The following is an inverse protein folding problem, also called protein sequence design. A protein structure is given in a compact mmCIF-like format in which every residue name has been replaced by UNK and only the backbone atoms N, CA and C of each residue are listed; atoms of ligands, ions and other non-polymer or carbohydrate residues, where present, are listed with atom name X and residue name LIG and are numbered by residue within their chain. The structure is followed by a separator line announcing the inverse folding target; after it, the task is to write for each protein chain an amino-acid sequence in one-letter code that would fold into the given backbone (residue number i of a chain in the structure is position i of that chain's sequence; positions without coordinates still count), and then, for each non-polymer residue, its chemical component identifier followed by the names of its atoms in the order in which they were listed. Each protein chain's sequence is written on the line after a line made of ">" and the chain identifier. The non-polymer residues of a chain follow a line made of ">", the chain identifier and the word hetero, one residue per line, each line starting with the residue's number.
data_IF_219007357387
#
_entry.id   IF_219007357387
#
_cell.length_a   1.000
_cell.length_b   1.000
_cell.length_c   1.000
_cell.angle_alpha   90.00
_cell.angle_beta   90.00
_cell.angle_gamma   90.00
#
_symmetry.space_group_name_H-M   'P 1'
#
loop_
_entity.id
_entity.type
_entity.pdbx_description
1 polymer ?
#
# COMPACT_ATOMS: atom_id res chain seq x y z
N UNK A 1 0.69 -5.99 18.38
CA UNK A 1 -0.69 -5.03 17.72
C UNK A 1 -0.13 -4.57 16.42
N UNK A 2 0.72 -3.93 15.62
CA UNK A 2 1.70 -3.25 14.56
C UNK A 2 1.53 -5.25 14.25
N UNK A 3 1.84 -5.60 14.26
CA UNK A 3 2.44 -7.30 13.21
C UNK A 3 0.98 -7.87 13.12
N UNK A 4 0.24 -7.93 14.41
CA UNK A 4 -1.44 -8.43 13.54
C UNK A 4 -2.25 -7.76 12.77
N UNK A 5 -2.11 -6.31 12.97
CA UNK A 5 -2.56 -5.19 11.99
C UNK A 5 -2.08 -5.59 10.35
N UNK A 6 -0.62 -5.55 10.43
CA UNK A 6 -0.10 -6.39 9.34
C UNK A 6 -0.36 -7.20 8.20
N UNK A 7 -0.37 -8.16 9.47
CA UNK A 7 -0.92 -9.79 9.25
C UNK A 7 -2.64 -9.36 8.60
N UNK A 8 -3.48 -8.76 9.65
CA UNK A 8 -5.10 -8.77 8.77
C UNK A 8 -4.92 -8.01 7.77
N UNK A 9 -3.88 -6.96 7.47
CA UNK A 9 -4.42 -6.07 6.26
C UNK A 9 -3.84 -6.78 5.01
N UNK A 10 -2.50 -7.71 5.27
CA UNK A 10 -2.46 -8.76 4.18
C UNK A 10 -3.54 -9.70 3.44
N UNK A 11 -4.05 -10.16 4.71
CA UNK A 11 -5.52 -10.66 4.62
C UNK A 11 -6.42 -9.80 3.66
N UNK A 12 -6.71 -8.55 4.12
CA UNK A 12 -7.88 -8.24 3.72
C UNK A 12 -7.82 -7.61 2.17
N UNK A 13 -5.74 -7.27 1.91
CA UNK A 13 -5.88 -7.21 0.30
C UNK A 13 -6.09 -8.58 -0.56
N UNK A 14 -5.59 -9.44 0.27
CA UNK A 14 -5.64 -10.94 -0.96
C UNK A 14 -7.29 -11.35 -0.98
N UNK A 15 -8.10 -11.15 0.01
CA UNK A 15 -9.39 -11.21 0.33
C UNK A 15 -10.45 -10.35 -1.10
N UNK A 16 -9.46 -8.53 -0.96
CA UNK A 16 -9.78 -8.07 -1.54
C UNK A 16 -9.73 -8.33 -3.19
N UNK A 17 -8.60 -8.79 -3.37
CA UNK A 17 -8.27 -9.55 -4.55
C UNK A 17 -9.38 -10.47 -5.02
N UNK A 18 -9.97 -11.42 -4.01
CA UNK A 18 -10.79 -12.32 -3.94
C UNK A 18 -12.05 -11.50 -4.76
N UNK A 19 -12.14 -10.81 -4.36
CA UNK A 19 -13.84 -9.90 -4.61
C UNK A 19 -13.67 -9.42 -6.29
N UNK A 20 -12.59 -8.97 -6.35
CA UNK A 20 -12.12 -8.50 -7.60
C UNK A 20 -12.28 -9.53 -9.26
N UNK A 21 -11.75 -10.86 -8.32
CA UNK A 21 -11.33 -11.74 -9.43
C UNK A 21 -12.43 -12.38 -9.86
N UNK A 22 -13.27 -12.41 -8.97
CA UNK A 22 -15.01 -13.26 -8.72
C UNK A 22 -16.09 -12.34 -9.27
N UNK A 23 -15.59 -11.02 -9.45
CA UNK A 23 -16.61 -9.79 -10.17
C UNK A 23 -18.06 -9.62 -9.22
N UNK A 24 -17.36 -9.61 -7.70
CA UNK A 24 -18.72 -9.98 -7.02
C UNK A 24 -18.44 -8.31 -6.08
N UNK A 25 -17.96 -7.65 -6.31
CA UNK A 25 -17.86 -6.15 -5.77
C UNK A 25 -18.76 -5.29 -5.69
N UNK A 26 -19.85 -5.69 -6.17
CA UNK A 26 -21.07 -5.13 -6.45
C UNK A 26 -22.03 -5.59 -5.86
N UNK A 27 -21.94 -6.74 -5.29
CA UNK A 27 -23.29 -8.02 -4.94
C UNK A 27 -23.83 -7.16 -3.65
N UNK A 28 -23.54 -6.10 -3.06
CA UNK A 28 -24.03 -5.63 -2.07
C UNK A 28 -24.65 -4.23 -2.63
N UNK A 29 -25.67 -3.92 -2.42
CA UNK A 29 -25.78 -2.35 -3.28
C UNK A 29 -25.77 -1.26 -2.46
N UNK A 30 -25.94 -1.11 -1.18
CA UNK A 30 -26.15 -0.44 -0.02
C UNK A 30 -24.46 -0.23 0.45
N UNK A 31 -24.04 1.18 1.45
CA UNK A 31 -22.91 1.37 2.05
C UNK A 31 -23.63 2.47 3.42
N UNK A 32 -23.06 2.21 4.50
CA UNK A 32 -21.71 1.89 4.61
C UNK A 32 -22.19 -0.14 5.02
N UNK A 33 -23.25 -0.09 5.58
CA UNK A 33 -24.65 -1.18 5.59
C UNK A 33 -24.41 -2.21 4.40
N UNK A 34 -24.95 -3.56 5.06
CA UNK A 34 -25.04 -4.34 4.21
C UNK A 34 -26.63 -5.06 4.09
N UNK A 35 -27.13 -4.66 3.48
CA UNK A 35 -28.73 -5.21 3.09
C UNK A 35 -29.60 -4.22 4.31
N UNK A 36 -28.66 -2.87 5.14
CA UNK A 36 -29.40 -2.48 5.62
C UNK A 36 -29.07 -3.12 7.23
N UNK A 37 -28.02 -4.08 7.33
CA UNK A 37 -27.66 -4.94 8.78
C UNK A 37 -25.77 -4.58 8.49
N UNK A 38 -25.40 -4.52 9.55
CA UNK A 38 -24.10 -4.80 10.18
C UNK A 38 -23.53 -5.91 9.99
N UNK A 39 -24.45 -6.61 9.87
CA UNK A 39 -24.56 -8.40 9.88
C UNK A 39 -25.74 -9.39 9.07
N UNK A 40 -25.64 -8.96 8.09
CA UNK A 40 -27.42 -9.71 7.62
C UNK A 40 -27.08 -10.74 8.00
N UNK A 41 -28.16 -11.64 7.89
CA UNK A 41 -28.38 -13.14 8.14
C UNK A 41 -28.21 -13.67 6.78
N UNK A 42 -27.48 -14.87 6.83
CA UNK A 42 -27.67 -15.96 5.41
C UNK A 42 -26.01 -15.28 4.39
N UNK A 43 -25.75 -14.70 5.33
CA UNK A 43 -24.02 -14.00 4.34
C UNK A 43 -23.01 -15.00 3.97
N UNK A 44 -23.10 -15.87 5.15
CA UNK A 44 -22.19 -17.15 4.69
C UNK A 44 -22.73 -17.89 3.48
N UNK A 45 -24.09 -18.09 3.32
CA UNK A 45 -24.70 -19.35 2.30
C UNK A 45 -24.48 -18.92 0.81
N UNK A 46 -24.48 -17.96 0.52
CA UNK A 46 -24.25 -16.88 -1.06
C UNK A 46 -23.22 -16.40 -1.13
N UNK A 47 -21.84 -17.52 -2.01
CA UNK A 47 -20.55 -17.12 -2.30
C UNK A 47 -20.15 -15.54 -2.90
N UNK A 48 -21.09 -15.27 -3.45
CA UNK A 48 -20.76 -13.75 -3.84
C UNK A 48 -20.97 -12.72 -2.41
N UNK A 49 -21.74 -13.20 -2.11
CA UNK A 49 -22.70 -12.09 -0.41
C UNK A 49 -21.02 -12.41 0.13
N UNK A 50 -20.86 -13.74 0.32
CA UNK A 50 -19.81 -14.20 1.43
C UNK A 50 -18.22 -13.69 1.47
N UNK A 51 -17.96 -13.31 0.01
CA UNK A 51 -16.87 -12.40 -0.71
C UNK A 51 -16.86 -10.81 0.14
N UNK A 52 -17.60 -10.21 -0.84
CA UNK A 52 -18.00 -9.05 -0.69
C UNK A 52 -18.32 -8.64 0.73
N UNK A 53 -19.05 -9.42 1.62
CA UNK A 53 -19.69 -8.85 3.03
C UNK A 53 -18.35 -9.38 4.24
N UNK A 54 -17.91 -10.10 3.60
CA UNK A 54 -16.16 -10.82 4.42
C UNK A 54 -15.33 -9.81 4.19
N UNK A 55 -15.77 -9.05 2.87
CA UNK A 55 -14.22 -8.03 2.34
C UNK A 55 -14.80 -7.09 3.40
N UNK A 56 -15.93 -6.37 3.39
CA UNK A 56 -16.35 -5.57 4.47
C UNK A 56 -16.35 -5.44 5.80
N UNK A 57 -16.13 -6.57 6.40
CA UNK A 57 -15.91 -6.91 7.82
C UNK A 57 -14.62 -6.91 8.34
N UNK A 58 -13.84 -7.60 6.82
CA UNK A 58 -12.45 -7.55 6.91
C UNK A 58 -11.72 -5.86 7.09
N UNK A 59 -12.21 -5.54 6.34
CA UNK A 59 -11.86 -3.91 6.70
C UNK A 59 -12.17 -3.15 7.45
N UNK A 60 -13.50 -3.16 8.18
CA UNK A 60 -14.08 -2.52 9.55
C UNK A 60 -12.72 -3.14 10.75
N UNK A 61 -12.42 -4.41 10.57
CA UNK A 61 -11.70 -4.84 11.56
C UNK A 61 -10.27 -3.78 11.48
N UNK A 62 -9.64 -4.33 10.08
CA UNK A 62 -8.43 -3.56 10.09
C UNK A 62 -8.72 -1.91 10.52
N UNK A 63 -9.59 -1.50 10.28
CA UNK A 63 -10.40 0.00 10.78
C UNK A 63 -9.60 -0.34 12.12
N UNK A 64 -10.07 -0.43 12.92
CA UNK A 64 -10.25 -0.57 14.43
C UNK A 64 -9.09 -1.06 15.20
N UNK A 65 -8.35 -2.04 14.22
CA UNK A 65 -6.79 -2.10 14.80
C UNK A 65 -6.06 -0.50 14.45
N UNK A 66 -6.10 -0.52 13.66
CA UNK A 66 -5.88 0.84 12.91
C UNK A 66 -6.08 2.46 14.26
N UNK A 67 -7.73 2.24 14.12
CA UNK A 67 -7.67 2.81 15.51
C UNK A 67 -7.29 2.75 16.81
N UNK A 68 -6.98 1.59 17.35
CA UNK A 68 -6.57 1.28 18.67
C UNK A 68 -5.12 1.24 18.50
N UNK A 69 -4.02 0.60 17.28
CA UNK A 69 -2.82 1.75 16.90
C UNK A 69 -3.01 3.56 17.89
N UNK A 70 -3.32 4.07 16.67
CA UNK A 70 -4.05 5.55 16.72
C UNK A 70 -3.55 5.79 18.21
N UNK A 71 -4.62 5.42 19.16
CA UNK A 71 -5.16 5.60 20.36
C UNK A 71 -3.89 5.51 21.56
N UNK A 72 -3.49 4.20 21.25
CA UNK A 72 -2.08 3.52 21.88
C UNK A 72 -0.80 4.97 21.54
N UNK A 73 -0.73 5.73 20.61
CA UNK A 73 -0.06 6.25 20.65
C UNK A 73 0.31 7.67 20.80
N UNK A 74 -1.04 7.59 20.55
CA UNK A 74 -2.00 9.39 21.05
C UNK A 74 -1.76 9.37 22.39
N UNK A 75 -2.05 8.55 23.04
CA UNK A 75 -1.91 8.35 25.13
C UNK A 75 -0.46 8.44 25.34
N UNK A 76 0.35 7.92 24.56
CA UNK A 76 1.80 8.67 24.92
C UNK A 76 2.77 9.35 24.98
N UNK A 77 2.21 10.51 24.00
CA UNK A 77 2.34 11.62 23.39
C UNK A 77 1.76 12.73 24.19
N UNK A 78 0.84 12.64 25.11
CA UNK A 78 0.31 13.33 26.15
C UNK A 78 -0.22 14.70 25.22
N UNK A 79 -1.21 13.88 24.37
CA UNK A 79 -1.61 15.04 23.20
C UNK A 79 -2.49 16.48 24.14
N UNK A 80 -2.39 17.54 23.35
CA UNK A 80 -3.47 18.37 23.83
C UNK A 80 -4.78 18.22 23.63
N UNK A 81 -5.58 18.84 24.37
CA UNK A 81 -7.48 18.27 24.88
C UNK A 81 -8.19 19.08 23.27
N UNK A 82 -7.41 19.94 23.01
CA UNK A 82 -8.09 20.58 21.36
C UNK A 82 -7.58 19.76 20.43
N UNK A 83 -6.74 18.62 20.56
CA UNK A 83 -6.17 17.74 19.48
C UNK A 83 -7.13 16.62 19.52
N UNK A 84 -7.59 16.09 20.28
CA UNK A 84 -8.34 15.33 21.46
C UNK A 84 -9.61 15.63 20.95
N UNK A 85 -10.27 16.23 21.38
CA UNK A 85 -11.48 17.14 21.10
C UNK A 85 -12.04 17.55 19.23
N UNK A 86 -10.59 17.80 18.66
CA UNK A 86 -10.82 18.07 17.04
C UNK A 86 -10.73 16.85 16.84
N UNK A 87 -10.17 15.02 17.01
CA UNK A 87 -10.32 14.48 16.10
C UNK A 87 -11.78 13.73 16.75
N UNK A 88 -12.17 13.58 17.67
CA UNK A 88 -13.63 13.19 18.28
C UNK A 88 -14.34 13.75 17.29
N UNK A 89 -14.46 15.24 16.99
CA UNK A 89 -15.62 15.61 16.81
C UNK A 89 -15.74 15.89 15.08
N UNK A 90 -14.13 15.58 14.91
CA UNK A 90 -14.33 15.06 13.27
C UNK A 90 -14.25 13.62 12.79
N UNK A 91 -14.50 12.66 13.90
CA UNK A 91 -14.92 11.58 13.15
C UNK A 91 -16.14 11.58 13.42
N UNK A 92 -16.95 11.91 14.67
CA UNK A 92 -18.58 11.93 14.60
C UNK A 92 -19.17 12.74 13.10
N UNK A 93 -18.49 14.14 13.00
CA UNK A 93 -18.96 14.61 11.81
C UNK A 93 -18.81 14.11 10.45
N UNK A 94 -17.51 13.22 9.98
CA UNK A 94 -17.48 11.92 9.38
C UNK A 94 -18.48 11.34 8.86
N UNK A 95 -18.89 10.42 10.43
CA UNK A 95 -19.61 9.43 10.55
C UNK A 95 -21.16 10.37 10.23
N UNK A 96 -21.37 11.35 10.56
CA UNK A 96 -22.71 12.09 10.62
C UNK A 96 -22.79 12.61 8.83
N UNK A 97 -21.87 12.71 8.70
CA UNK A 97 -22.18 12.51 6.67
C UNK A 97 -22.10 11.94 5.88
N UNK A 98 -21.54 10.61 6.45
CA UNK A 98 -21.93 9.61 6.01
C UNK A 98 -23.54 8.56 5.71
N UNK A 99 -23.72 8.54 7.23
CA UNK A 99 -25.54 8.60 7.53
C UNK A 99 -26.57 9.04 6.93
N UNK A 100 -26.19 10.37 6.78
CA UNK A 100 -26.94 11.39 6.19
C UNK A 100 -26.90 11.26 4.33
N UNK A 101 -25.94 10.50 3.85
CA UNK A 101 -25.88 10.18 2.50
C UNK A 101 -24.77 11.58 1.78
N UNK A 102 -24.15 12.51 2.33
CA UNK A 102 -23.34 13.39 2.36
C UNK A 102 -22.08 13.14 1.92
N UNK A 103 -21.83 11.73 0.63
CA UNK A 103 -20.43 11.00 0.57
C UNK A 103 -19.27 12.29 0.15
N UNK A 104 -19.71 13.01 -0.63
CA UNK A 104 -18.87 14.02 -1.51
C UNK A 104 -18.14 15.61 -0.43
N UNK A 105 -18.95 15.46 0.55
CA UNK A 105 -18.85 16.45 1.73
C UNK A 105 -17.85 15.73 2.83
N UNK A 106 -18.12 14.52 2.97
CA UNK A 106 -17.05 13.56 3.55
C UNK A 106 -16.24 13.44 3.36
N UNK A 107 -15.49 13.30 2.06
CA UNK A 107 -14.75 13.19 0.97
C UNK A 107 -13.53 14.73 1.23
N UNK A 108 -14.54 16.17 1.15
CA UNK A 108 -13.74 17.30 1.17
C UNK A 108 -13.15 17.28 2.76
N UNK A 109 -13.73 16.48 4.01
CA UNK A 109 -13.99 16.83 5.08
C UNK A 109 -12.37 16.01 5.62
N UNK A 110 -12.17 14.75 4.68
CA UNK A 110 -10.89 14.11 4.98
C UNK A 110 -9.74 14.74 4.18
N UNK A 111 -9.78 15.65 2.90
CA UNK A 111 -9.05 16.73 2.78
C UNK A 111 -8.07 17.46 3.42
N UNK A 112 -9.59 17.85 3.93
CA UNK A 112 -9.01 19.06 5.49
C UNK A 112 -8.12 18.49 6.31
N UNK A 113 -8.75 16.91 7.25
CA UNK A 113 -8.14 16.35 7.75
C UNK A 113 -6.60 16.30 7.69
N UNK A 114 -6.56 16.26 6.56
CA UNK A 114 -4.96 15.66 5.74
C UNK A 114 -4.14 16.64 5.78
N UNK A 115 -4.74 18.22 4.97
CA UNK A 115 -3.85 19.44 5.39
C UNK A 115 -3.92 19.89 6.75
N UNK A 116 -4.38 19.30 7.49
CA UNK A 116 -4.56 19.38 9.26
C UNK A 116 -3.22 18.81 9.56
N UNK A 117 -2.98 17.39 9.25
CA UNK A 117 -1.87 16.77 9.79
C UNK A 117 -0.74 17.09 9.33
N UNK A 118 -0.57 17.71 7.92
CA UNK A 118 0.83 17.79 7.24
C UNK A 118 1.19 19.12 7.90
N UNK A 119 0.67 20.44 8.24
CA UNK A 119 0.36 21.42 8.81
C UNK A 119 0.91 20.85 10.51
N UNK A 120 0.01 20.18 11.21
CA UNK A 120 0.31 19.79 12.62
C UNK A 120 1.52 19.14 13.19
N UNK A 121 1.80 18.37 11.45
CA UNK A 121 2.89 17.76 11.89
C UNK A 121 4.21 18.57 11.53
N UNK A 122 4.45 19.40 10.66
CA UNK A 122 5.38 20.05 10.50
C UNK A 122 5.51 21.25 11.41
N UNK A 123 4.59 21.77 12.19
CA UNK A 123 4.11 22.11 13.22
C UNK A 123 5.16 22.04 14.84
N UNK A 124 4.70 21.22 14.84
CA UNK A 124 4.94 20.33 16.58
C UNK A 124 5.86 19.49 16.39
N UNK A 125 6.49 19.07 15.28
CA UNK A 125 7.34 17.89 15.16
C UNK A 125 7.49 16.30 15.58
N UNK A 126 5.80 16.18 15.22
CA UNK A 126 5.76 14.81 15.84
C UNK A 126 6.72 13.20 15.35
N UNK A 127 6.92 13.37 16.46
CA UNK A 127 7.59 11.31 16.23
C UNK A 127 6.87 10.62 14.88
N UNK A 128 7.80 10.25 14.06
CA UNK A 128 7.31 9.16 13.00
C UNK A 128 6.41 8.38 13.15
N UNK A 129 6.65 7.67 14.49
CA UNK A 129 5.37 7.00 14.99
C UNK A 129 4.05 7.70 14.92
N UNK A 130 3.97 8.96 15.38
CA UNK A 130 2.79 9.58 16.01
C UNK A 130 2.21 9.63 14.04
N UNK A 131 2.82 10.38 13.67
CA UNK A 131 2.72 10.86 12.72
C UNK A 131 2.33 9.92 11.36
N UNK A 132 2.36 9.07 11.42
CA UNK A 132 2.04 7.65 11.01
C UNK A 132 1.05 7.03 11.09
N UNK A 133 0.83 7.06 12.67
CA UNK A 133 -0.59 6.33 12.55
C UNK A 133 -2.00 7.12 12.39
N UNK A 134 -1.44 8.53 12.72
CA UNK A 134 -2.39 9.58 12.49
C UNK A 134 -2.82 9.44 10.47
N UNK A 135 -1.99 9.32 9.96
CA UNK A 135 -2.33 9.44 8.84
C UNK A 135 -2.52 7.92 8.67
N UNK A 136 -2.35 6.90 8.87
CA UNK A 136 -2.29 5.19 8.78
C UNK A 136 -4.78 5.81 8.91
N UNK A 137 -4.84 6.31 9.89
CA UNK A 137 -5.98 6.73 10.05
C UNK A 137 -6.75 7.32 9.38
N UNK A 138 -6.07 8.41 9.17
CA UNK A 138 -7.46 9.39 7.54
C UNK A 138 -6.86 8.98 6.51
N UNK A 139 -6.04 7.48 5.97
CA UNK A 139 -6.05 6.92 5.19
C UNK A 139 -7.23 6.07 4.82
N UNK A 140 -7.32 5.00 6.02
CA UNK A 140 -8.36 4.37 6.47
C UNK A 140 -9.60 4.80 6.40
N UNK A 141 -10.55 6.16 6.38
CA UNK A 141 -11.32 6.68 5.96
C UNK A 141 -11.46 7.31 4.43
N UNK A 142 -10.43 7.69 4.34
CA UNK A 142 -10.16 7.78 2.37
C UNK A 142 -10.71 6.65 1.60
N UNK A 143 -10.31 5.49 2.19
CA UNK A 143 -10.24 3.81 1.72
C UNK A 143 -12.03 3.75 1.64
N UNK A 144 -12.09 3.84 2.94
CA UNK A 144 -13.63 3.79 3.16
C UNK A 144 -14.59 4.49 2.55
N UNK A 145 -14.61 5.75 2.46
CA UNK A 145 -15.28 6.93 1.06
C UNK A 145 -14.79 6.73 -0.09
N UNK A 146 -13.73 6.23 -0.60
CA UNK A 146 -13.56 5.61 -1.93
C UNK A 146 -14.65 4.34 -1.95
N UNK A 147 -14.16 3.21 -1.08
CA UNK A 147 -14.98 1.67 -1.15
C UNK A 147 -16.67 2.30 -1.60
N UNK A 148 -17.35 3.37 -0.96
CA UNK A 148 -18.44 3.55 -0.71
C UNK A 148 -18.75 4.57 -1.96
N UNK A 149 -18.10 5.77 -2.98
CA UNK A 149 -18.20 5.79 -3.63
C UNK A 149 -18.25 4.86 -5.00
N UNK A 150 -17.31 3.94 -4.88
CA UNK A 150 -17.26 2.40 -5.79
C UNK A 150 -18.91 2.06 -5.79
N UNK A 151 -18.90 1.86 -4.91
CA UNK A 151 -20.51 0.77 -4.59
C UNK A 151 -21.68 1.80 -5.35
N UNK A 152 -21.62 2.84 -4.56
CA UNK A 152 -23.05 3.94 -4.73
C UNK A 152 -23.28 4.29 -6.09
N UNK A 153 -21.96 4.83 -6.65
CA UNK A 153 -21.67 5.08 -8.09
C UNK A 153 -21.24 4.37 -9.61
N UNK A 154 -21.41 2.85 -8.79
CA UNK A 154 -21.13 1.78 -9.74
C UNK A 154 -19.50 2.46 -10.72
N UNK A 155 -18.73 2.70 -10.53
CA UNK A 155 -17.37 3.17 -11.07
C UNK A 155 -16.13 2.34 -11.00
N UNK A 156 -15.76 2.01 -12.20
CA UNK A 156 -14.73 1.05 -12.39
C UNK A 156 -13.74 2.06 -11.80
N UNK A 157 -13.43 3.42 -12.24
CA UNK A 157 -11.91 4.89 -11.87
C UNK A 157 -12.09 4.17 -10.10
N UNK A 158 -13.25 4.38 -9.43
CA UNK A 158 -13.26 4.43 -8.32
C UNK A 158 -12.65 3.85 -7.79
N UNK A 159 -13.02 1.84 -8.16
CA UNK A 159 -12.54 0.96 -7.69
C UNK A 159 -10.48 0.70 -8.33
N UNK A 160 -10.64 1.28 -9.22
CA UNK A 160 -8.87 1.41 -9.76
C UNK A 160 -8.36 1.98 -8.49
N UNK A 161 -8.86 3.55 -7.84
CA UNK A 161 -8.00 4.23 -6.85
C UNK A 161 -8.58 3.46 -5.94
N UNK A 162 -9.49 3.17 -5.57
CA UNK A 162 -9.61 2.37 -4.31
C UNK A 162 -8.51 1.08 -3.67
N UNK A 163 -8.47 0.87 -5.04
CA UNK A 163 -7.51 -0.59 -5.00
C UNK A 163 -5.97 -0.78 -4.88
N UNK A 164 -5.56 -0.03 -5.63
CA UNK A 164 -4.67 1.00 -5.52
C UNK A 164 -4.10 1.78 -4.72
N UNK A 165 -4.83 2.86 -3.79
CA UNK A 165 -4.44 3.03 -2.75
C UNK A 165 -4.41 1.94 -1.89
N UNK A 166 -4.74 1.12 -1.24
CA UNK A 166 -5.67 0.16 -0.56
C UNK A 166 -4.34 -0.65 -0.14
N UNK A 167 -3.09 -0.80 -1.29
CA UNK A 167 -2.07 -1.48 -1.58
C UNK A 167 -0.56 -0.27 -0.77
N UNK A 168 -0.80 0.42 -0.93
CA UNK A 168 0.07 1.86 -0.48
C UNK A 168 -0.50 2.37 0.89
N UNK A 169 -1.45 2.13 1.58
CA UNK A 169 -1.65 2.34 3.01
C UNK A 169 -1.51 0.70 3.59
N UNK A 170 -1.29 -0.46 2.58
CA UNK A 170 -0.78 -1.95 3.22
C UNK A 170 1.04 -1.06 3.44
N UNK A 171 1.85 -0.48 2.98
CA UNK A 171 3.28 -0.38 2.59
C UNK A 171 2.93 0.79 4.18
N UNK A 172 2.07 1.79 4.28
CA UNK A 172 1.97 2.41 5.99
C UNK A 172 2.08 1.44 6.82
N UNK A 173 1.25 0.82 6.89
CA UNK A 173 1.12 -0.29 8.11
C UNK A 173 2.58 -1.17 8.15
N UNK A 174 3.16 -0.95 7.42
CA UNK A 174 4.67 -1.75 7.14
C UNK A 174 5.48 -1.22 7.79
N UNK A 175 5.42 0.10 7.69
CA UNK A 175 6.09 1.50 8.19
C UNK A 175 5.92 1.76 9.68
N UNK A 176 5.15 1.53 9.69
CA UNK A 176 4.53 1.75 11.20
C UNK A 176 4.72 0.76 12.00
N UNK A 177 4.84 -0.84 11.47
CA UNK A 177 5.43 -1.80 12.48
C UNK A 177 6.72 -1.80 12.69
N UNK A 178 7.66 -1.28 11.55
CA UNK A 178 9.11 -1.14 11.77
C UNK A 178 9.62 -0.02 12.31
N UNK A 179 8.81 0.89 12.35
CA UNK A 179 9.27 1.97 13.40
C UNK A 179 8.59 1.61 14.89
N UNK A 180 8.18 1.10 14.71
CA UNK A 180 7.70 0.22 16.05
C UNK A 180 8.26 -0.98 16.78
N UNK A 181 9.03 -1.30 15.99
CA UNK A 181 10.17 -2.19 16.19
C UNK A 181 11.42 -2.06 17.13
N UNK A 182 12.18 -3.21 17.73
CA UNK A 182 13.52 -2.66 18.23
C UNK A 182 14.96 -2.37 17.39
N UNK A 183 14.21 -3.24 16.18
CA UNK A 183 15.72 -3.12 15.28
C UNK A 183 15.53 -1.40 14.74
N UNK A 184 14.49 -0.77 14.80
CA UNK A 184 14.11 0.61 14.39
C UNK A 184 15.14 1.57 15.18
N UNK A 185 15.25 1.28 16.66
CA UNK A 185 15.86 1.95 17.15
C UNK A 185 18.11 1.72 17.41
N UNK A 186 17.69 0.42 16.96
CA UNK A 186 19.25 -0.20 16.19
C UNK A 186 19.99 0.56 15.03
N UNK A 187 21.29 0.91 15.21
CA UNK A 187 22.02 1.59 13.93
C UNK A 187 22.20 0.09 13.14
N UNK A 188 22.78 0.35 12.15
CA UNK A 188 23.60 -0.21 11.40
C UNK A 188 22.57 -1.63 10.40
N UNK A 189 21.63 -0.98 9.70
CA UNK A 189 21.28 -1.59 8.23
C UNK A 189 21.97 -1.28 7.15
N UNK A 190 22.65 0.10 6.85
CA UNK A 190 23.22 0.40 5.62
C UNK A 190 24.52 0.71 6.17
N UNK A 191 25.50 0.13 5.10
CA UNK A 191 26.89 0.31 5.16
C UNK A 191 27.17 2.02 4.83
N UNK A 192 27.65 2.99 5.98
CA UNK A 192 27.70 3.93 5.58
C UNK A 192 28.74 4.41 4.45
N UNK A 193 29.88 3.61 3.80
CA UNK A 193 31.02 4.01 3.02
C UNK A 193 30.45 4.18 1.73
N UNK A 194 29.24 3.56 1.25
CA UNK A 194 28.81 2.97 -0.10
C UNK A 194 27.85 4.16 -0.69
N UNK A 195 28.03 4.41 -2.33
CA UNK A 195 26.94 5.98 -2.70
C UNK A 195 25.07 5.96 -2.36
N UNK A 196 25.37 6.47 -0.93
CA UNK A 196 23.73 6.31 -0.42
C UNK A 196 23.02 7.03 -0.79
N UNK A 197 23.26 8.34 -1.93
CA UNK A 197 22.74 8.93 -2.85
C UNK A 197 21.82 8.36 -4.09
N UNK A 198 22.97 7.84 -4.49
CA UNK A 198 22.38 6.84 -5.43
C UNK A 198 21.59 5.80 -5.33
N UNK A 199 21.60 5.36 -3.88
CA UNK A 199 20.54 3.92 -3.25
C UNK A 199 19.81 4.44 -3.20
N UNK A 200 19.08 5.52 -2.90
CA UNK A 200 17.91 6.65 -1.98
C UNK A 200 17.22 6.72 -4.04
N UNK A 201 17.95 7.22 -4.81
CA UNK A 201 17.21 6.97 -6.37
C UNK A 201 16.77 6.23 -6.89
N UNK A 202 17.65 4.99 -6.77
CA UNK A 202 17.38 3.84 -7.32
C UNK A 202 16.04 3.34 -6.70
N UNK A 203 16.40 2.86 -5.00
CA UNK A 203 15.55 2.20 -4.61
C UNK A 203 13.62 3.18 -4.78
N UNK A 204 14.09 4.23 -5.00
CA UNK A 204 12.40 5.60 -5.18
C UNK A 204 12.16 4.81 -6.21
N UNK A 205 13.51 5.13 -7.17
CA UNK A 205 12.65 4.81 -9.05
C UNK A 205 12.16 3.12 -8.54
N UNK A 206 12.80 2.34 -8.15
CA UNK A 206 12.10 0.82 -8.21
C UNK A 206 10.80 0.97 -7.21
N UNK A 207 10.18 1.34 -6.43
CA UNK A 207 9.20 1.39 -5.88
C UNK A 207 8.76 2.62 -6.41
N UNK A 208 8.43 3.34 -7.43
CA UNK A 208 7.71 4.00 -8.79
C UNK A 208 7.04 2.91 -9.42
N UNK A 209 8.47 2.55 -9.87
CA UNK A 209 8.13 1.60 -11.30
C UNK A 209 7.00 0.37 -10.73
N UNK A 210 6.81 -0.38 -9.73
CA UNK A 210 6.67 -1.09 -9.06
C UNK A 210 5.22 -0.82 -9.38
N UNK A 211 5.04 0.29 -8.19
CA UNK A 211 3.47 1.12 -7.94
C UNK A 211 3.00 1.27 -9.35
N UNK A 212 3.39 1.49 -10.27
CA UNK A 212 2.73 1.92 -11.41
C UNK A 212 2.47 0.98 -12.38
N UNK A 213 3.57 -0.22 -12.14
CA UNK A 213 2.77 -1.81 -12.99
C UNK A 213 1.94 -2.28 -11.97
N UNK A 214 1.47 -1.88 -10.75
CA UNK A 214 0.49 -2.07 -10.01
C UNK A 214 -0.75 -1.68 -10.96
N UNK A 215 -0.55 0.08 -11.08
CA UNK A 215 -1.79 0.13 -11.33
C UNK A 215 -2.27 0.12 -12.50
N UNK A 216 -1.33 -0.04 -14.06
CA UNK A 216 -1.61 -0.73 -15.22
C UNK A 216 -2.32 -1.77 -14.74
N UNK A 217 -1.59 -3.17 -14.18
CA UNK A 217 -2.87 -4.37 -13.79
C UNK A 217 -3.80 -3.85 -12.99
N UNK A 218 -4.05 -3.21 -12.31
CA UNK A 218 -5.59 -2.90 -11.64
C UNK A 218 -6.45 -2.51 -12.67
N UNK A 219 -5.70 -1.70 -13.77
CA UNK A 219 -6.87 -1.04 -15.05
C UNK A 219 -7.01 -1.99 -15.83
N UNK A 220 -6.14 -3.08 -16.39
CA UNK A 220 -6.35 -4.53 -16.89
C UNK A 220 -7.17 -5.11 -16.27
N UNK A 221 -7.39 -5.48 -14.94
CA UNK A 221 -8.51 -6.37 -14.16
C UNK A 221 -9.84 -5.71 -14.37
N UNK A 222 -9.74 -4.05 -14.18
CA UNK A 222 -11.37 -3.84 -14.01
C UNK A 222 -11.91 -3.41 -15.40
N UNK A 223 -11.14 -3.56 -16.77
CA UNK A 223 -11.24 -3.78 -18.00
C UNK A 223 -11.65 -4.96 -18.30
N UNK A 224 -11.01 -5.97 -18.06
CA UNK A 224 -10.87 -7.27 -19.11
C UNK A 224 -11.32 -8.23 -17.78
N UNK A 225 -12.84 -7.86 -16.99
CA UNK A 225 -12.90 -8.71 -15.95
C UNK A 225 -13.55 -10.18 -16.55
N UNK A 226 -14.03 -10.23 -17.58
CA UNK A 226 -14.36 -11.50 -18.10
C UNK A 226 -13.91 -12.13 -18.90
N UNK A 227 -12.82 -11.96 -19.79
CA UNK A 227 -12.09 -12.46 -20.68
C UNK A 227 -10.82 -11.52 -21.23
N UNK A 228 -9.98 -12.34 -21.13
CA UNK A 228 -8.38 -11.14 -21.64
C UNK A 228 -8.23 -11.52 -23.03
N UNK A 229 -8.44 -10.29 -23.26
CA UNK A 229 -8.45 -9.94 -25.21
C UNK A 229 -7.15 -10.77 -25.99
N UNK A 230 -6.18 -11.29 -25.29
CA UNK A 230 -4.99 -11.74 -25.79
C UNK A 230 -4.27 -12.76 -25.11
N UNK A 231 -3.98 -14.12 -25.48
CA UNK A 231 -3.22 -15.60 -25.02
C UNK A 231 -2.15 -15.35 -25.62
N UNK A 232 -1.21 -14.38 -26.12
CA UNK A 232 -0.17 -14.41 -26.88
C UNK A 232 0.95 -13.95 -26.13
N UNK A 233 2.31 -14.75 -25.54
CA UNK A 233 3.23 -14.39 -24.55
C UNK A 233 3.90 -13.02 -25.23
N UNK A 234 4.76 -13.29 -26.67
CA UNK A 234 5.37 -12.76 -27.02
C UNK A 234 4.83 -11.56 -28.01
N UNK A 235 3.40 -11.40 -28.94
CA UNK A 235 2.93 -10.81 -29.15
C UNK A 235 1.84 -9.90 -28.35
N UNK A 236 0.64 -9.81 -28.51
CA UNK A 236 -0.43 -9.22 -27.83
C UNK A 236 -1.62 -9.01 -29.03
N UNK A 237 -2.51 -9.79 -29.32
CA UNK A 237 -3.40 -9.87 -30.28
C UNK A 237 -2.72 -9.98 -31.91
N UNK A 238 -1.70 -10.79 -31.67
CA UNK A 238 -1.52 -10.55 -32.79
C UNK A 238 -0.09 -9.22 -33.38
N UNK A 239 -0.25 -8.47 -32.71
CA UNK A 239 0.51 -7.29 -32.81
C UNK A 239 2.20 -7.71 -31.91
N UNK A 240 2.58 -6.73 -32.32
CA UNK A 240 4.46 -6.51 -31.79
C UNK A 240 4.19 -5.60 -30.47
N UNK A 241 3.27 -4.20 -31.16
CA UNK A 241 2.94 -3.35 -30.08
C UNK A 241 1.54 -3.11 -30.83
N UNK A 242 0.70 -3.16 -29.95
CA UNK A 242 -0.75 -2.65 -30.36
C UNK A 242 -1.04 -1.00 -30.54
N UNK A 243 -1.84 -1.20 -31.63
CA UNK A 243 -2.46 0.29 -31.53
C UNK A 243 -2.65 1.09 -30.59
N UNK A 244 -2.77 2.34 -30.08
CA UNK A 244 -3.40 2.96 -28.89
C UNK A 244 -4.91 3.25 -29.00
N UNK A 245 -5.75 3.31 -30.57
CA UNK A 245 -6.88 2.41 -30.25
C UNK A 245 -7.23 1.57 -30.25
N UNK A 246 -7.04 0.34 -30.02
CA UNK A 246 -7.19 -0.87 -29.13
C UNK A 246 -6.85 -0.67 -27.89
N UNK A 247 -7.20 -0.28 -26.95
CA UNK A 247 -6.79 -0.09 -25.43
C UNK A 247 -7.00 -1.23 -24.79
N UNK A 248 -7.61 -2.02 -24.85
CA UNK A 248 -7.33 -3.68 -24.32
C UNK A 248 -6.23 -4.23 -24.35
N UNK A 249 -6.10 -4.12 -25.80
CA UNK A 249 -4.44 -4.94 -26.30
C UNK A 249 -3.76 -4.25 -25.98
N UNK A 250 -3.52 -2.75 -26.17
CA UNK A 250 -2.82 -2.07 -25.48
C UNK A 250 -2.03 -1.80 -24.30
N UNK A 251 -3.18 -1.93 -23.43
CA UNK A 251 -2.95 -1.61 -21.81
C UNK A 251 -2.52 -2.87 -20.95
N UNK A 252 -3.22 -4.70 -21.99
CA UNK A 252 -2.49 -5.82 -21.83
C UNK A 252 -0.77 -5.83 -22.00
N UNK A 253 -0.39 -5.34 -23.78
CA UNK A 253 0.99 -5.24 -24.06
C UNK A 253 1.98 -4.55 -22.80
N UNK A 254 1.59 -3.19 -22.27
CA UNK A 254 1.90 -2.28 -21.63
C UNK A 254 1.98 -3.18 -20.21
N UNK A 255 1.52 -3.86 -19.78
CA UNK A 255 1.43 -4.19 -18.89
C UNK A 255 2.33 -5.32 -18.75
N UNK A 256 2.58 -6.30 -19.35
CA UNK A 256 3.50 -6.98 -19.96
C UNK A 256 4.51 -6.63 -19.97
N UNK A 257 5.21 -5.71 -21.28
CA UNK A 257 6.18 -5.07 -21.50
C UNK A 257 6.68 -4.17 -20.33
N UNK A 258 5.80 -3.11 -19.48
CA UNK A 258 6.58 -2.75 -18.65
C UNK A 258 6.76 -3.64 -17.44
N UNK A 259 5.85 -4.56 -17.36
CA UNK A 259 6.40 -5.51 -16.09
C UNK A 259 7.68 -6.63 -16.34
N UNK A 260 7.84 -6.73 -17.54
CA UNK A 260 9.45 -7.04 -17.66
C UNK A 260 10.75 -6.41 -17.56
N UNK A 261 10.31 -4.66 -18.02
CA UNK A 261 11.72 -3.70 -17.35
C UNK A 261 11.63 -3.88 -15.79
N UNK A 262 9.98 -3.86 -14.86
CA UNK A 262 10.49 -3.41 -13.58
C UNK A 262 10.52 -4.83 -12.84
N UNK A 263 10.64 -6.24 -13.40
CA UNK A 263 11.15 -7.53 -13.25
C UNK A 263 12.92 -7.49 -12.98
N UNK A 264 13.53 -6.63 -14.39
CA UNK A 264 14.80 -6.88 -14.54
C UNK A 264 14.99 -5.64 -13.81
N UNK A 265 14.82 -4.66 -13.29
CA UNK A 265 14.88 -3.24 -12.30
C UNK A 265 15.04 -3.94 -11.12
N UNK A 266 13.73 -5.04 -10.74
CA UNK A 266 13.90 -5.25 -9.27
C UNK A 266 15.19 -6.29 -9.10
N UNK A 267 15.84 -7.24 -10.00
CA UNK A 267 16.77 -8.24 -9.80
C UNK A 267 18.06 -7.17 -9.75
N UNK A 268 18.46 -6.43 -10.58
CA UNK A 268 19.24 -5.61 -10.54
C UNK A 268 19.19 -4.85 -9.24
N UNK A 269 18.03 -4.37 -8.68
CA UNK A 269 18.37 -3.42 -7.36
C UNK A 269 18.60 -4.38 -6.15
N UNK A 270 17.93 -5.61 -6.38
CA UNK A 270 18.31 -6.97 -5.56
C UNK A 270 19.55 -7.16 -5.10
N UNK A 271 20.19 -7.65 -7.08
CA UNK A 271 21.58 -7.64 -6.52
C UNK A 271 22.63 -6.39 -6.02
N UNK A 272 22.28 -5.17 -6.52
CA UNK A 272 22.77 -4.03 -6.22
C UNK A 272 22.83 -3.71 -4.24
N UNK A 273 22.07 -4.23 -3.98
CA UNK A 273 21.48 -3.75 -2.69
C UNK A 273 22.78 -4.49 -1.70
N UNK A 274 23.60 -5.63 -1.97
CA UNK A 274 23.92 -6.24 -1.39
C UNK A 274 25.27 -5.81 -1.08
N UNK A 275 25.81 -4.36 -1.87
CA UNK A 275 26.70 -3.47 -1.53
C UNK A 275 26.38 -2.65 -0.34
N UNK A 276 24.87 -2.17 -0.45
CA UNK A 276 24.69 -0.70 0.42
C UNK A 276 24.13 -1.46 1.92
N UNK A 277 23.51 -2.81 1.79
CA UNK A 277 23.03 -3.32 3.18
C UNK A 277 23.77 -3.90 3.91
N UNK A 278 23.76 -3.81 5.23
CA UNK A 278 24.57 -4.76 5.95
C UNK A 278 23.94 -5.98 6.12
N UNK A 279 25.59 -7.06 5.54
CA UNK A 279 24.47 -8.54 5.47
C UNK A 279 24.77 -9.26 6.43
N UNK A 280 25.50 -8.94 7.87
CA UNK A 280 24.67 -9.21 9.42
C UNK A 280 23.41 -8.66 9.96
N UNK A 281 22.59 -7.41 9.09
CA UNK A 281 21.56 -7.35 9.31
C UNK A 281 20.54 -7.49 9.09
N UNK A 282 19.08 -7.58 10.42
CA UNK A 282 17.86 -8.13 10.50
C UNK A 282 17.19 -7.91 8.98
N UNK A 283 17.76 -6.63 8.04
CA UNK A 283 17.40 -7.19 6.23
C UNK A 283 18.27 -7.38 5.77
N UNK A 284 19.57 -8.62 5.85
CA UNK A 284 19.91 -9.41 5.35
C UNK A 284 19.87 -10.13 4.30
N UNK A 285 18.49 -11.18 4.92
CA UNK A 285 17.49 -11.42 3.89
C UNK A 285 17.29 -10.62 2.82
N UNK A 286 16.87 -9.62 2.79
CA UNK A 286 16.18 -8.78 1.50
C UNK A 286 16.75 -8.82 0.20
N UNK A 287 17.88 -9.17 -0.19
CA UNK A 287 18.06 -9.17 -1.50
C UNK A 287 17.65 -10.24 -1.68
N UNK A 288 17.37 -11.40 -1.37
CA UNK A 288 17.37 -12.81 -1.67
C UNK A 288 16.23 -13.30 -2.00
N UNK A 289 14.95 -12.50 -1.42
CA UNK A 289 13.58 -12.38 -1.43
C UNK A 289 13.31 -11.64 -2.79
N UNK A 290 13.78 -10.79 -3.11
CA UNK A 290 13.78 -9.80 -4.06
C UNK A 290 14.67 -10.03 -5.38
N UNK A 291 14.94 -11.23 -5.08
CA UNK A 291 15.53 -12.38 -6.42
C UNK A 291 14.64 -13.09 -6.79
N UNK A 292 14.10 -13.95 -5.83
CA UNK A 292 12.84 -14.37 -6.55
C UNK A 292 12.14 -14.61 -6.66
N UNK A 293 11.01 -13.36 -5.68
CA UNK A 293 10.02 -12.80 -6.40
C UNK A 293 9.41 -12.27 -7.25
N UNK A 294 10.46 -11.84 -8.51
CA UNK A 294 9.68 -11.13 -9.57
C UNK A 294 9.95 -12.27 -10.65
N UNK A 295 10.89 -13.27 -10.06
CA UNK A 295 10.52 -14.21 -11.06
C UNK A 295 9.07 -15.32 -10.68
N UNK A 296 8.82 -15.50 -9.63
CA UNK A 296 7.48 -15.90 -9.18
C UNK A 296 6.55 -14.68 -9.87
N UNK A 297 6.55 -13.84 -10.00
CA UNK A 297 5.65 -13.23 -10.03
C UNK A 297 5.19 -12.93 -12.33
N UNK A 298 6.74 -13.14 -12.71
CA UNK A 298 6.70 -13.23 -14.22
C UNK A 298 5.70 -14.84 -14.59
N UNK A 299 6.20 -15.84 -13.81
CA UNK A 299 5.68 -17.39 -13.91
C UNK A 299 4.36 -17.14 -13.79
N UNK A 300 3.37 -16.19 -12.58
CA UNK A 300 2.49 -16.23 -12.34
C UNK A 300 1.50 -15.31 -13.52
N UNK A 301 2.26 -14.58 -13.85
CA UNK A 301 1.48 -13.54 -14.93
C UNK A 301 1.51 -14.36 -16.54
N UNK A 302 2.44 -15.32 -16.59
CA UNK A 302 2.20 -16.24 -17.90
C UNK A 302 1.41 -17.11 -17.52
N UNK A 303 1.00 -17.84 -16.68
CA UNK A 303 0.12 -18.50 -15.81
C UNK A 303 -1.43 -17.92 -15.97
N UNK A 304 -1.29 -16.81 -15.60
CA UNK A 304 -2.93 -15.79 -15.76
C UNK A 304 -3.05 -16.15 -17.13
N UNK A 305 -2.24 -15.70 -17.95
CA UNK A 305 -2.20 -15.33 -19.27
C UNK A 305 -2.90 -17.21 -20.31
N UNK A 306 -2.43 -18.30 -19.97
CA UNK A 306 -2.58 -19.24 -20.16
C UNK A 306 -3.94 -20.27 -19.74
N UNK A 307 -4.21 -19.71 -18.24
CA UNK A 307 -5.39 -20.07 -17.82
C UNK A 307 -6.49 -19.67 -18.06
N UNK A 308 -6.29 -18.19 -18.92
CA UNK A 308 -7.56 -17.37 -19.36
C UNK A 308 -8.14 -16.63 -17.63
N UNK A 309 -7.18 -16.52 -16.55
CA UNK A 309 -7.44 -15.39 -15.63
C UNK A 309 -8.28 -16.81 -14.33
N UNK A 310 -7.41 -17.60 -14.15
CA UNK A 310 -7.67 -18.99 -13.05
C UNK A 310 -7.88 -17.93 -11.46
N UNK A 311 -8.78 -18.40 -11.13
CA UNK A 311 -9.14 -17.76 -9.61
C UNK A 311 -7.69 -17.88 -8.94
N UNK A 312 -7.21 -18.45 -8.60
CA UNK A 312 -5.84 -19.03 -7.92
C UNK A 312 -4.86 -18.14 -8.29
N UNK A 313 -4.57 -18.38 -9.71
CA UNK A 313 -3.55 -17.53 -10.03
C UNK A 313 -3.61 -16.58 -9.62
N UNK A 314 -4.84 -16.09 -10.39
CA UNK A 314 -4.42 -13.92 -10.41
C UNK A 314 -4.56 -13.88 -8.84
N UNK A 315 -5.31 -14.57 -7.62
CA UNK A 315 -5.01 -14.26 -6.70
C UNK A 315 -3.70 -14.41 -5.95
N UNK A 316 -2.94 -15.23 -6.54
CA UNK A 316 -1.49 -15.59 -6.33
C UNK A 316 -0.80 -14.27 -6.61
N UNK A 317 -0.52 -14.06 -8.38
CA UNK A 317 -0.47 -12.89 -8.75
C UNK A 317 -0.82 -11.62 -7.94
N UNK A 318 -1.73 -11.37 -7.75
CA UNK A 318 -1.54 -10.57 -6.68
C UNK A 318 -1.10 -10.16 -5.21
N UNK A 319 -0.75 -11.07 -4.67
CA UNK A 319 -0.49 -10.71 -3.56
C UNK A 319 1.41 -11.11 -3.48
N UNK A 320 1.88 -11.83 -4.36
CA UNK A 320 3.56 -11.83 -5.01
C UNK A 320 3.83 -10.07 -5.67
N UNK A 321 2.70 -9.90 -6.29
CA UNK A 321 2.71 -8.03 -6.32
C UNK A 321 3.05 -7.50 -4.76
N UNK A 322 1.72 -7.62 -4.36
CA UNK A 322 2.24 -7.11 -2.93
C UNK A 322 3.42 -6.81 -2.17
N UNK A 323 3.63 -8.45 -2.17
CA UNK A 323 5.37 -8.27 -1.26
C UNK A 323 6.19 -7.56 -2.09
N UNK A 324 5.77 -7.80 -3.55
CA UNK A 324 7.49 -6.84 -4.32
C UNK A 324 7.26 -5.32 -4.55
N UNK A 325 6.24 -4.79 -4.25
CA UNK A 325 5.71 -3.49 -3.74
C UNK A 325 6.24 -3.31 -2.22
N UNK A 326 5.78 -4.21 -1.22
CA UNK A 326 5.91 -3.95 -0.06
C UNK A 326 7.24 -3.61 0.13
N UNK A 327 7.93 -5.03 -0.35
CA UNK A 327 9.75 -5.11 0.35
C UNK A 327 10.39 -3.79 -0.39
N UNK A 328 10.14 -3.76 -2.11
CA UNK A 328 10.71 -2.65 -2.83
C UNK A 328 10.53 -1.28 -1.74
N UNK A 329 9.23 -1.15 -1.30
CA UNK A 329 9.09 0.18 -0.47
C UNK A 329 10.05 0.33 0.91
N UNK A 330 9.85 -1.17 1.68
CA UNK A 330 11.10 -1.42 2.59
C UNK A 330 12.54 -1.28 2.94
N UNK A 331 13.11 -1.42 1.18
CA UNK A 331 14.28 -0.80 0.99
C UNK A 331 14.43 0.56 0.86
N UNK A 332 13.24 1.32 0.18
CA UNK A 332 13.68 3.02 0.47
C UNK A 332 13.48 3.19 1.42
N UNK A 333 12.47 3.10 2.35
CA UNK A 333 12.82 3.52 3.53
C UNK A 333 13.71 3.40 4.55
N UNK A 334 14.30 2.21 4.02
CA UNK A 334 16.13 1.78 4.65
C UNK A 334 17.03 2.65 4.65
N UNK A 335 17.10 2.80 3.01
CA UNK A 335 18.14 3.68 2.43
C UNK A 335 18.02 4.91 2.77
N UNK A 336 16.60 6.14 3.04
CA UNK A 336 15.97 7.03 3.56
C UNK A 336 16.51 6.96 5.03
N UNK A 337 16.16 6.32 5.80
CA UNK A 337 16.65 6.27 6.99
C UNK A 337 18.22 6.70 7.20
N UNK A 338 18.80 5.71 6.82
CA UNK A 338 20.54 5.92 6.98
C UNK A 338 21.21 7.52 6.87
N UNK A 339 20.66 8.44 6.38
CA UNK A 339 20.61 9.60 6.50
C UNK A 339 21.01 10.36 8.27
N UNK A 340 19.84 9.83 9.09
CA UNK A 340 19.52 10.43 10.54
C UNK A 340 20.89 9.81 10.94
N UNK A 341 22.10 9.26 10.82
CA UNK A 341 23.27 9.48 11.68
C UNK A 341 24.36 10.23 11.14
N UNK A 342 24.11 10.79 10.48
CA UNK A 342 25.34 11.67 9.63
C UNK A 342 25.37 13.16 9.92
N UNK A 343 24.07 13.93 10.67
CA UNK A 343 24.04 15.27 11.56
C UNK A 343 24.29 15.48 12.71
N UNK A 344 24.76 14.50 13.24
CA UNK A 344 25.45 14.60 14.33
C UNK A 344 26.53 14.59 15.18
N UNK A 345 27.34 14.47 14.43
CA UNK A 345 28.94 14.68 13.88
C UNK A 345 28.99 16.07 13.56
N UNK A 346 29.12 16.90 14.16
CA UNK A 346 30.33 18.32 14.45
C UNK A 346 31.27 17.90 15.35
N UNK A 347 32.44 17.24 14.74
CA UNK A 347 33.55 17.59 15.92
C UNK A 347 34.23 18.87 15.83
N UNK A 348 33.33 19.95 16.16
CA UNK A 348 34.58 21.24 16.51
C UNK A 348 34.46 21.93 17.98
N UNK A 349 35.58 21.12 18.78
CA UNK A 349 36.34 21.92 20.26
C UNK A 349 37.18 21.50 20.80
N UNK A 350 38.44 21.26 20.47
CA UNK A 350 39.61 21.22 20.57
C UNK A 350 40.66 21.49 19.84
N UNK A 351 41.49 21.82 20.79
CA UNK A 351 42.89 22.32 19.91
C UNK A 351 43.21 23.08 19.25
N UNK A 352 43.17 24.89 20.04
CA UNK A 352 44.33 26.03 19.75
C UNK A 352 44.47 26.73 21.15
N UNK A 353 45.59 26.83 22.16
CA UNK A 353 47.05 26.46 21.56
C UNK A 353 47.65 27.29 23.29
N UNK A 354 48.36 26.20 23.65
CA UNK A 354 49.23 26.64 25.04
C UNK A 354 50.44 27.63 24.09
N UNK A 355 50.33 29.13 24.95
CA UNK A 355 51.73 29.77 25.26
C UNK A 355 51.27 31.12 25.77
N UNK A 356 51.89 31.64 27.06
CA UNK A 356 51.67 32.93 27.69
C UNK A 356 50.84 32.92 29.22
#
# INVERSE_FOLDING_TARGET
>A
MTLITVAVGAILVWWGAAVTTRDVGLAVPDWPLSFGSLNPKGWLGIPAFRLEHGHRLLAAGVGLLVLAMYFWIFTKEKPRLVEAVGLVLSGVGYLFLIRTGHLRLGSAFVVWGLIWWGMTWAAQRWTLARAMTTFALMLVIVQASLGGLRVLEMSDPFGIVHGTLGQLFFCVLVLIAIVSSRGWRESGWTNPGIGLRMARGVTTLLFSAVFLQLVVGAVLRHTQRVHLVAHDLLTTAGYGVPPVSEVDAFVLFLHKAWGCVVALLVLMVAVWSRRWLAPKSVVGWLPWVLILLPLVQVALGVAVIQTGSSFWVTNFHVINGLALLTLSFMLMVITWRGSGALVEASPEGDASASAV
#
